data_IF_437157438814
#
_entry.id   IF_437157438814
#
_cell.length_a   1.000
_cell.length_b   1.000
_cell.length_c   1.000
_cell.angle_alpha   90.00
_cell.angle_beta   90.00
_cell.angle_gamma   90.00
#
_symmetry.space_group_name_H-M   'P 1'
#
loop_
_entity.id
_entity.type
_entity.pdbx_description
1 polymer ?
#
# COMPACT_ATOMS: atom_id res chain seq x y z
N UNK A 1 32.13 7.37 18.11
CA UNK A 1 31.99 6.22 17.20
C UNK A 1 32.36 7.08 15.97
N UNK A 2 33.74 5.56 15.54
CA UNK A 2 34.41 6.00 14.48
C UNK A 2 33.31 5.49 13.05
N UNK A 3 33.95 5.85 11.77
CA UNK A 3 33.38 5.79 10.77
C UNK A 3 33.55 4.08 10.76
N UNK A 4 32.45 3.75 9.92
CA UNK A 4 32.33 2.51 9.64
C UNK A 4 32.90 1.84 8.05
N UNK A 5 33.69 0.99 8.17
CA UNK A 5 34.59 0.42 6.52
C UNK A 5 33.46 -0.10 5.89
N UNK A 6 33.29 -0.31 4.88
CA UNK A 6 32.25 -1.28 3.97
C UNK A 6 33.03 -1.02 2.16
N UNK A 7 32.83 -2.20 1.40
CA UNK A 7 32.84 -2.15 -0.16
C UNK A 7 32.06 -2.07 -0.77
N UNK A 8 31.53 -1.33 -1.85
CA UNK A 8 30.53 -1.12 -2.83
C UNK A 8 30.81 -1.71 -3.93
N UNK A 9 30.68 -2.08 -4.55
CA UNK A 9 31.78 -2.67 -5.63
C UNK A 9 32.65 -2.49 -6.21
N UNK A 10 33.48 -3.37 -5.33
CA UNK A 10 35.25 -2.98 -4.92
C UNK A 10 35.46 -1.93 -4.19
N UNK A 11 34.67 -0.76 -4.45
CA UNK A 11 35.62 0.36 -3.61
C UNK A 11 35.31 0.72 -1.98
N UNK A 12 36.32 0.96 -1.75
CA UNK A 12 36.13 1.10 -0.30
C UNK A 12 35.30 2.02 0.15
N UNK A 13 34.36 2.18 0.92
CA UNK A 13 33.17 3.39 1.49
C UNK A 13 33.33 3.56 2.60
N UNK A 14 33.44 4.78 3.12
CA UNK A 14 33.58 5.17 4.80
C UNK A 14 32.13 5.99 5.03
N UNK A 15 31.67 5.19 5.74
CA UNK A 15 30.21 5.84 6.43
C UNK A 15 29.76 5.63 7.47
N UNK A 16 29.01 7.26 8.19
CA UNK A 16 28.57 6.92 9.56
C UNK A 16 27.79 5.96 9.88
N UNK A 17 27.84 5.53 11.39
CA UNK A 17 27.01 4.49 12.23
C UNK A 17 25.34 4.69 12.01
N UNK A 18 24.48 4.50 11.56
CA UNK A 18 23.58 4.49 11.47
C UNK A 18 23.10 4.45 9.67
N UNK A 19 24.00 5.24 9.09
CA UNK A 19 23.68 5.69 7.52
C UNK A 19 23.10 4.02 6.63
N UNK A 20 22.23 4.43 5.67
CA UNK A 20 22.04 3.46 4.81
C UNK A 20 22.64 3.32 4.19
N UNK A 21 22.64 1.75 3.32
CA UNK A 21 23.69 1.43 1.99
C UNK A 21 23.54 2.30 1.19
N UNK A 22 21.92 3.22 0.39
CA UNK A 22 22.06 3.81 -0.10
C UNK A 22 22.52 5.18 -0.30
N UNK A 23 22.27 5.65 0.95
CA UNK A 23 23.16 6.86 1.50
C UNK A 23 24.75 6.73 1.32
N UNK A 24 25.63 5.61 1.44
CA UNK A 24 26.80 5.84 1.64
C UNK A 24 27.07 5.04 0.33
N UNK A 25 26.49 4.99 -0.83
CA UNK A 25 26.77 4.71 -2.14
C UNK A 25 27.16 5.68 -2.92
N UNK A 26 25.64 6.93 -2.43
CA UNK A 26 26.00 8.13 -2.65
C UNK A 26 26.94 8.91 -2.07
N UNK A 27 27.70 8.96 -1.14
CA UNK A 27 28.41 9.75 -0.50
C UNK A 27 29.87 9.62 -1.52
N UNK A 28 29.81 8.01 -1.97
CA UNK A 28 30.72 7.68 -2.93
C UNK A 28 30.78 7.52 -4.53
N UNK A 29 29.81 8.64 -4.77
CA UNK A 29 29.53 8.75 -5.77
C UNK A 29 28.63 7.76 -7.13
N UNK A 30 28.31 6.55 -5.83
CA UNK A 30 27.73 5.44 -6.63
C UNK A 30 25.97 5.40 -7.01
N UNK A 31 25.47 5.49 -7.87
CA UNK A 31 24.34 5.60 -8.25
C UNK A 31 23.59 4.35 -7.94
N UNK A 32 22.49 4.26 -6.79
CA UNK A 32 21.37 2.88 -6.76
C UNK A 32 20.35 3.43 -6.90
N UNK A 33 19.47 3.19 -8.34
CA UNK A 33 18.25 3.31 -8.63
C UNK A 33 16.55 3.31 -7.61
N UNK A 34 16.18 4.40 -7.23
CA UNK A 34 14.82 3.95 -5.99
C UNK A 34 13.71 4.93 -6.62
N UNK A 35 12.37 4.63 -6.71
CA UNK A 35 11.76 5.27 -6.72
C UNK A 35 10.95 5.74 -5.65
N UNK A 36 10.11 5.03 -4.38
CA UNK A 36 10.12 5.31 -3.27
C UNK A 36 10.60 6.78 -2.16
N UNK A 37 12.33 6.31 -2.39
CA UNK A 37 13.18 7.15 -1.87
C UNK A 37 13.14 8.27 -1.91
N UNK A 38 13.23 9.41 -0.99
CA UNK A 38 13.41 10.79 -1.13
C UNK A 38 14.27 11.16 -0.01
N UNK A 39 15.72 11.73 -0.20
CA UNK A 39 16.14 12.62 1.19
C UNK A 39 15.17 13.34 2.28
N UNK A 40 14.68 13.65 2.10
CA UNK A 40 13.58 14.79 2.52
C UNK A 40 12.77 14.24 3.79
N UNK A 41 12.32 13.01 3.35
CA UNK A 41 11.49 12.05 3.84
C UNK A 41 11.88 10.85 4.57
N UNK A 42 11.23 10.32 5.31
CA UNK A 42 11.64 8.82 6.13
C UNK A 42 12.00 7.81 4.98
N UNK A 43 12.77 6.44 5.24
CA UNK A 43 13.12 5.43 3.94
C UNK A 43 11.61 4.67 5.01
N UNK A 44 10.81 3.64 3.83
CA UNK A 44 9.85 3.08 3.65
C UNK A 44 10.30 1.23 3.06
N UNK A 45 11.00 1.71 1.86
CA UNK A 45 11.83 0.17 1.20
C UNK A 45 10.26 -0.35 -0.07
N UNK A 46 9.26 0.78 0.14
CA UNK A 46 8.11 0.20 -0.63
C UNK A 46 8.17 -0.24 -2.20
N UNK A 47 8.71 0.40 -2.67
CA UNK A 47 9.38 0.40 -4.65
C UNK A 47 9.74 -0.59 -4.88
N UNK A 48 10.92 -1.37 -3.98
CA UNK A 48 11.91 -2.39 -4.08
C UNK A 48 12.86 -2.40 -4.57
N UNK A 49 13.20 -1.08 -6.05
CA UNK A 49 13.77 -1.03 -7.54
C UNK A 49 14.97 -0.45 -6.58
N UNK A 50 15.66 -0.14 -5.50
CA UNK A 50 17.26 0.13 -4.62
C UNK A 50 17.37 -1.07 -4.51
N UNK A 51 17.36 -2.16 -5.18
CA UNK A 51 17.52 -3.66 -4.04
C UNK A 51 19.14 -3.93 -4.78
N UNK A 52 20.22 -4.33 -3.46
CA UNK A 52 21.31 -4.79 -3.97
C UNK A 52 21.65 -5.94 -3.05
N UNK A 53 22.65 -6.84 -3.61
CA UNK A 53 23.14 -8.03 -2.93
C UNK A 53 24.21 -7.49 -2.13
N UNK A 54 24.43 -7.84 -0.90
CA UNK A 54 25.17 -8.52 -0.11
C UNK A 54 25.57 -9.33 0.82
N UNK A 55 27.37 -9.55 0.32
CA UNK A 55 27.85 -10.90 0.60
C UNK A 55 27.32 -11.42 2.12
N UNK A 56 27.21 -12.75 2.18
CA UNK A 56 26.46 -13.84 3.00
C UNK A 56 24.93 -13.20 3.54
N UNK A 57 24.17 -12.42 2.93
CA UNK A 57 22.80 -12.30 2.83
C UNK A 57 22.25 -13.36 2.22
N UNK A 58 21.35 -14.21 2.23
CA UNK A 58 20.41 -15.13 1.43
C UNK A 58 19.37 -14.34 0.48
N UNK A 59 19.18 -13.24 0.45
CA UNK A 59 17.88 -12.31 -0.21
C UNK A 59 18.82 -11.24 -0.60
N UNK A 60 18.46 -10.48 -1.50
CA UNK A 60 18.51 -9.24 -1.88
C UNK A 60 18.01 -8.07 -0.87
N UNK A 61 18.55 -7.20 -0.37
CA UNK A 61 18.08 -6.38 0.39
C UNK A 61 17.86 -5.13 -0.19
N UNK A 62 17.21 -4.22 0.58
CA UNK A 62 16.69 -2.59 0.09
C UNK A 62 17.90 -1.40 0.55
N UNK A 63 18.48 -1.22 -0.35
CA UNK A 63 19.74 -0.28 0.07
C UNK A 63 19.05 0.84 1.06
N UNK A 64 17.84 1.70 0.70
CA UNK A 64 17.25 3.11 1.08
C UNK A 64 16.95 2.57 2.71
N UNK A 65 16.86 1.30 3.20
CA UNK A 65 16.37 1.30 4.53
C UNK A 65 17.32 0.26 5.57
N UNK A 66 18.34 -0.34 4.71
CA UNK A 66 19.19 -1.15 5.11
C UNK A 66 20.73 -0.35 5.70
N UNK A 67 20.88 -0.17 7.12
CA UNK A 67 22.19 0.42 7.74
C UNK A 67 23.26 -0.81 7.39
N UNK A 68 24.20 0.32 6.99
CA UNK A 68 25.39 -0.20 6.83
C UNK A 68 26.15 -0.93 8.43
N UNK A 69 27.22 -1.86 7.83
CA UNK A 69 27.88 -2.28 9.09
C UNK A 69 29.43 -2.34 8.13
N UNK A 70 30.03 -3.22 9.71
CA UNK A 70 32.07 -2.90 9.54
C UNK A 70 31.89 -4.09 8.48
N UNK A 71 32.70 -3.97 7.68
CA UNK A 71 32.90 -5.06 6.82
C UNK A 71 32.21 -5.80 5.94
N UNK A 72 30.99 -5.01 5.52
CA UNK A 72 30.25 -5.10 4.30
C UNK A 72 30.36 -4.87 3.54
N UNK A 73 30.22 -6.16 2.66
CA UNK A 73 30.48 -5.88 0.87
C UNK A 73 28.80 -5.78 0.32
N UNK A 74 28.96 -5.08 -0.48
CA UNK A 74 27.58 -4.73 -1.54
C UNK A 74 28.04 -4.87 -2.68
N UNK A 75 27.26 -5.12 -3.62
CA UNK A 75 27.27 -5.00 -4.96
C UNK A 75 26.01 -5.03 -5.31
N UNK A 76 25.90 -3.45 -6.25
CA UNK A 76 24.43 -2.63 -6.89
C UNK A 76 24.70 -3.19 -8.20
N UNK A 77 25.25 -4.18 -8.99
CA UNK A 77 25.37 -4.27 -10.60
C UNK A 77 25.87 -5.60 -10.40
N UNK A 78 24.92 -6.61 -9.76
CA UNK A 78 24.94 -7.81 -10.29
C UNK A 78 24.04 -8.37 -11.66
N UNK A 79 23.64 -9.63 -12.12
CA UNK A 79 22.49 -10.61 -13.41
C UNK A 79 21.78 -10.54 -12.67
N UNK A 80 21.69 -10.63 -10.94
CA UNK A 80 20.74 -11.13 -9.87
C UNK A 80 19.34 -9.62 -9.69
N UNK A 81 20.60 -8.76 -9.51
CA UNK A 81 20.39 -7.32 -8.87
C UNK A 81 19.74 -6.39 -9.98
N UNK A 82 20.17 -6.83 -11.35
CA UNK A 82 19.71 -6.17 -12.45
C UNK A 82 18.36 -7.10 -13.17
N UNK A 83 18.09 -8.20 -12.92
CA UNK A 83 16.74 -8.56 -13.19
C UNK A 83 15.71 -8.80 -11.90
N UNK A 84 16.16 -8.60 -10.81
CA UNK A 84 14.93 -8.12 -9.85
C UNK A 84 14.62 -6.51 -10.34
N UNK A 85 15.43 -5.91 -10.14
CA UNK A 85 14.92 -4.88 -10.70
C UNK A 85 14.10 -4.23 -11.65
N UNK A 86 14.36 -5.05 -12.78
CA UNK A 86 13.79 -4.60 -14.05
C UNK A 86 12.10 -5.68 -13.84
N UNK A 87 11.92 -7.01 -13.40
CA UNK A 87 10.65 -7.63 -12.76
C UNK A 87 10.13 -6.77 -11.99
N UNK A 88 10.82 -5.82 -10.98
CA UNK A 88 9.80 -4.91 -10.55
C UNK A 88 9.23 -3.93 -10.66
N UNK A 89 10.30 -3.05 -11.79
CA UNK A 89 9.91 -1.69 -12.52
C UNK A 89 8.79 -2.56 -13.60
N UNK A 90 8.81 -3.82 -14.13
CA UNK A 90 7.51 -4.18 -14.73
C UNK A 90 6.49 -4.46 -14.32
N UNK A 91 6.77 -4.92 -13.14
CA UNK A 91 5.25 -5.18 -12.56
C UNK A 91 5.19 -3.86 -11.91
N UNK A 92 5.44 -2.44 -11.94
CA UNK A 92 4.94 -1.48 -11.28
C UNK A 92 4.25 -0.69 -12.41
N UNK A 93 4.63 -1.15 -13.98
CA UNK A 93 4.42 -0.71 -15.33
C UNK A 93 2.57 -1.25 -15.49
N UNK A 94 2.64 -1.98 -14.85
CA UNK A 94 1.35 -3.03 -14.80
C UNK A 94 0.65 -2.59 -14.25
N UNK A 95 0.94 -1.87 -13.32
CA UNK A 95 -0.55 -1.16 -12.43
C UNK A 95 -0.25 0.22 -12.70
N UNK A 96 0.45 1.15 -13.55
CA UNK A 96 0.13 2.29 -13.97
C UNK A 96 -0.88 2.60 -15.20
N UNK A 97 -1.44 2.77 -15.35
CA UNK A 97 -2.84 3.04 -16.51
C UNK A 97 -3.17 4.14 -16.71
N UNK A 98 -3.10 4.63 -17.77
CA UNK A 98 -3.20 6.09 -19.10
C UNK A 98 -2.06 6.94 -19.01
N UNK A 99 -2.64 7.70 -19.70
CA UNK A 99 -1.40 8.51 -20.54
C UNK A 99 -0.53 9.16 -19.72
N UNK A 100 0.67 8.55 -19.57
CA UNK A 100 1.92 9.69 -18.81
C UNK A 100 2.45 10.15 -20.13
N UNK A 101 1.85 10.10 -21.27
CA UNK A 101 2.88 11.23 -22.43
C UNK A 101 1.70 12.17 -22.60
N UNK A 102 2.29 13.43 -21.88
CA UNK A 102 1.56 14.77 -22.23
C UNK A 102 2.06 14.82 -23.43
N UNK A 103 1.37 16.44 -24.52
CA UNK A 103 1.70 16.06 -25.67
C UNK A 103 3.14 17.16 -25.81
N UNK A 104 4.05 16.77 -24.74
CA UNK A 104 5.36 17.53 -24.96
C UNK A 104 6.27 16.16 -24.65
N UNK A 105 6.31 14.81 -24.77
CA UNK A 105 6.78 14.06 -24.44
C UNK A 105 6.71 13.10 -23.17
N UNK A 106 7.27 12.24 -22.66
CA UNK A 106 7.51 11.37 -21.46
C UNK A 106 8.52 12.05 -20.61
N UNK A 107 8.47 13.33 -20.02
CA UNK A 107 9.38 13.71 -19.58
C UNK A 107 9.18 13.71 -18.16
N UNK A 108 7.96 13.52 -17.34
CA UNK A 108 7.63 14.18 -15.92
C UNK A 108 7.31 12.45 -14.99
N UNK A 109 7.29 11.48 -15.64
CA UNK A 109 7.24 10.09 -15.04
C UNK A 109 8.44 9.42 -14.69
N UNK A 110 8.99 9.17 -13.31
CA UNK A 110 10.16 9.18 -12.81
C UNK A 110 10.14 7.37 -12.88
N UNK A 111 9.00 6.72 -12.97
CA UNK A 111 8.58 5.25 -13.87
C UNK A 111 9.02 4.93 -15.03
N UNK A 112 8.81 5.92 -15.75
CA UNK A 112 8.94 5.57 -17.26
C UNK A 112 10.38 5.90 -17.46
N UNK A 113 11.27 7.08 -16.82
CA UNK A 113 12.82 6.94 -16.54
C UNK A 113 13.42 5.91 -16.09
N UNK A 114 12.82 5.26 -15.21
CA UNK A 114 13.25 4.05 -14.55
C UNK A 114 13.30 2.98 -15.01
N UNK A 115 11.89 3.09 -15.92
CA UNK A 115 11.95 1.70 -17.06
C UNK A 115 13.17 1.76 -17.85
N UNK A 116 13.18 2.68 -18.49
CA UNK A 116 14.28 3.19 -19.26
C UNK A 116 15.64 3.08 -19.23
N UNK A 117 15.21 3.30 -17.73
CA UNK A 117 17.25 3.08 -17.09
C UNK A 117 17.73 1.54 -17.00
N UNK A 118 16.55 1.04 -16.04
CA UNK A 118 17.11 -0.84 -15.84
C UNK A 118 16.14 -1.43 -17.37
N UNK A 119 16.10 -1.44 -18.27
CA UNK A 119 15.99 -1.96 -19.27
C UNK A 119 14.41 -2.84 -19.29
N UNK A 120 13.75 -1.98 -18.32
CA UNK A 120 12.47 -3.03 -18.09
C UNK A 120 11.89 -3.07 -19.21
N UNK A 121 11.06 -4.28 -20.31
CA UNK A 121 10.32 -4.66 -20.77
C UNK A 121 8.80 -4.25 -20.86
N UNK A 122 8.04 -4.34 -21.60
CA UNK A 122 6.36 -4.59 -21.20
C UNK A 122 6.18 -5.65 -20.29
N UNK A 123 5.15 -5.84 -18.87
CA UNK A 123 4.93 -6.51 -18.05
C UNK A 123 4.78 -7.46 -18.77
N UNK A 124 5.21 -9.38 -18.43
CA UNK A 124 4.76 -9.95 -18.75
C UNK A 124 3.51 -11.02 -18.62
N UNK A 125 2.64 -9.94 -18.05
CA UNK A 125 1.29 -11.07 -17.90
C UNK A 125 0.27 -9.64 -18.37
N UNK A 126 -1.03 -9.94 -18.78
CA UNK A 126 -1.62 -8.77 -18.88
C UNK A 126 -2.09 -8.52 -17.31
N UNK A 127 -2.68 -7.53 -17.18
CA UNK A 127 -3.45 -7.32 -15.36
C UNK A 127 -4.85 -7.74 -16.00
N UNK A 128 -5.19 -8.59 -14.97
CA UNK A 128 -6.89 -9.20 -14.91
C UNK A 128 -8.10 -7.75 -15.01
N UNK A 129 -7.28 -6.94 -13.81
CA UNK A 129 -8.24 -5.76 -13.62
C UNK A 129 -7.22 -4.50 -13.83
N UNK A 130 -7.06 -3.86 -14.70
CA UNK A 130 -6.53 -2.61 -14.47
C UNK A 130 -6.89 -1.41 -13.76
N UNK A 131 -6.00 -1.00 -12.26
CA UNK A 131 -6.54 -0.28 -11.93
C UNK A 131 -6.86 1.04 -12.57
N UNK A 132 -8.31 1.14 -12.82
CA UNK A 132 -8.85 2.19 -13.36
C UNK A 132 -9.55 3.39 -11.69
N UNK A 133 -8.70 4.48 -11.55
CA UNK A 133 -9.93 5.29 -10.55
C UNK A 133 -10.23 6.94 -11.80
N UNK A 134 -12.19 6.81 -11.40
CA UNK A 134 -12.23 7.51 -12.13
C UNK A 134 -11.32 8.95 -11.42
N UNK A 135 -11.03 9.96 -12.65
CA UNK A 135 -10.71 11.78 -12.03
C UNK A 135 -11.75 12.32 -11.63
N UNK A 136 -12.14 11.79 -10.05
CA UNK A 136 -13.52 12.22 -9.24
C UNK A 136 -12.64 13.18 -8.43
N UNK A 137 -11.68 13.95 -8.33
CA UNK A 137 -11.19 14.94 -7.35
C UNK A 137 -11.69 16.33 -7.62
N UNK A 138 -12.93 16.62 -6.89
CA UNK A 138 -13.25 17.83 -6.91
C UNK A 138 -12.28 19.36 -6.86
N UNK A 139 -11.48 18.89 -5.31
CA UNK A 139 -10.62 20.03 -5.22
C UNK A 139 -9.29 20.20 -6.12
N UNK A 140 -10.14 22.19 -6.17
CA UNK A 140 -9.51 23.19 -7.19
C UNK A 140 -7.85 22.78 -6.89
N UNK A 141 -7.29 22.42 -5.94
CA UNK A 141 -5.82 22.81 -5.45
C UNK A 141 -4.97 21.40 -5.81
N UNK A 142 -5.35 20.77 -5.48
CA UNK A 142 -4.92 18.82 -5.90
C UNK A 142 -5.71 18.22 -6.69
N UNK A 143 -5.31 17.63 -7.80
CA UNK A 143 -6.06 17.03 -8.30
C UNK A 143 -5.29 15.36 -8.58
N UNK A 144 -6.30 14.30 -8.05
CA UNK A 144 -5.98 13.17 -7.93
C UNK A 144 -5.98 12.52 -9.67
N UNK A 145 -5.23 11.19 -9.77
CA UNK A 145 -5.25 10.34 -10.92
C UNK A 145 -4.69 9.28 -10.29
N UNK A 146 -5.69 8.86 -9.52
CA UNK A 146 -4.73 7.55 -8.88
C UNK A 146 -4.63 5.70 -9.68
N UNK A 147 -5.10 6.23 -11.09
CA UNK A 147 -4.83 5.28 -11.98
C UNK A 147 -2.97 5.23 -12.42
N UNK A 148 -2.56 6.46 -12.19
CA UNK A 148 -0.98 6.52 -12.53
C UNK A 148 -0.63 5.94 -10.92
N UNK A 149 -0.88 5.67 -9.85
CA UNK A 149 -0.08 5.63 -8.44
C UNK A 149 0.18 4.39 -8.85
N UNK A 150 1.09 4.21 -7.83
CA UNK A 150 2.29 3.36 -8.25
C UNK A 150 2.33 2.83 -6.20
N UNK A 151 1.88 3.30 -5.84
CA UNK A 151 1.84 3.00 -4.14
C UNK A 151 3.20 3.40 -3.32
N UNK A 152 3.84 4.50 -3.78
CA UNK A 152 5.18 4.57 -3.15
C UNK A 152 5.34 5.59 -2.06
N UNK A 153 4.19 5.71 -1.74
CA UNK A 153 3.84 6.69 0.16
C UNK A 153 4.42 7.50 -0.17
N UNK A 154 5.13 8.44 -0.84
CA UNK A 154 5.97 9.81 -1.00
C UNK A 154 4.92 11.00 -0.79
N UNK A 155 3.11 10.97 -0.90
CA UNK A 155 2.55 11.64 -0.31
C UNK A 155 2.17 11.61 1.34
N UNK A 156 1.65 10.51 1.38
CA UNK A 156 1.71 10.19 2.57
C UNK A 156 2.64 10.75 3.46
N UNK A 157 3.76 10.29 3.13
CA UNK A 157 5.07 10.95 3.98
C UNK A 157 5.16 11.91 4.67
N UNK A 158 5.17 12.95 2.87
CA UNK A 158 5.35 14.29 3.20
C UNK A 158 4.45 14.87 3.47
N UNK A 159 3.29 14.33 3.20
CA UNK A 159 2.01 15.50 4.19
C UNK A 159 2.31 15.30 6.04
N UNK A 160 2.38 14.32 6.16
CA UNK A 160 3.15 13.68 7.63
C UNK A 160 3.99 14.96 7.78
N UNK A 161 5.15 14.29 7.46
CA UNK A 161 6.84 14.26 8.02
C UNK A 161 7.00 16.07 7.30
N UNK A 162 6.40 16.93 6.44
CA UNK A 162 6.88 18.14 6.22
C UNK A 162 5.56 19.33 6.13
N UNK A 163 4.56 18.57 5.75
CA UNK A 163 3.26 19.71 6.06
C UNK A 163 2.73 19.25 7.24
N UNK A 164 2.71 18.70 8.09
CA UNK A 164 2.96 18.58 9.57
C UNK A 164 0.73 17.91 9.33
N UNK A 165 0.17 17.56 8.22
CA UNK A 165 -1.28 17.67 8.45
C UNK A 165 -2.11 16.46 8.42
N UNK A 166 -1.13 15.45 7.86
CA UNK A 166 -1.53 13.94 7.68
C UNK A 166 -2.65 13.18 6.84
N UNK A 167 -3.19 14.19 5.90
CA UNK A 167 -4.44 14.19 4.86
C UNK A 167 -4.37 13.12 4.34
N UNK A 168 -3.25 12.20 3.76
CA UNK A 168 -3.06 11.41 3.21
C UNK A 168 -2.69 9.72 3.61
N UNK A 169 -3.48 9.16 3.73
CA UNK A 169 -3.26 7.35 4.12
C UNK A 169 -3.36 6.25 3.07
N UNK A 170 -3.30 5.41 3.57
CA UNK A 170 -3.44 4.09 2.78
C UNK A 170 -4.49 3.86 3.30
N UNK A 171 -5.40 2.62 2.39
CA UNK A 171 -6.23 2.42 2.64
C UNK A 171 -6.81 1.05 1.73
N UNK A 172 -7.48 -0.10 2.21
CA UNK A 172 -7.60 -1.52 2.00
C UNK A 172 -6.36 -2.05 1.85
N UNK A 173 -6.34 -3.48 0.84
CA UNK A 173 -5.24 -4.41 0.79
C UNK A 173 -5.19 -4.92 -0.28
N UNK A 174 -4.20 -5.46 -0.50
CA UNK A 174 -3.57 -6.40 -1.54
C UNK A 174 -3.75 -5.47 -2.82
N UNK A 175 -4.09 -5.80 -4.20
CA UNK A 175 -4.91 -5.38 -5.08
C UNK A 175 -5.51 -3.87 -5.02
N UNK A 176 -6.44 -3.75 -4.14
CA UNK A 176 -7.25 -2.57 -3.62
C UNK A 176 -6.96 -2.03 -3.11
N UNK A 177 -5.05 -1.91 -2.74
CA UNK A 177 -4.80 -0.87 -1.69
C UNK A 177 -4.73 0.50 -3.07
N UNK A 178 -4.94 1.96 -2.12
CA UNK A 178 -4.48 3.03 -2.76
C UNK A 178 -4.36 4.21 -1.48
N UNK A 179 -4.30 5.29 -2.00
CA UNK A 179 -4.03 6.58 -1.10
C UNK A 179 -5.15 6.93 -1.41
N UNK A 180 -5.57 7.62 0.15
CA UNK A 180 -7.28 7.76 0.70
C UNK A 180 -6.89 9.23 1.16
N UNK A 181 -8.05 9.89 1.27
CA UNK A 181 -8.23 11.46 1.97
C UNK A 181 -9.48 10.40 2.53
N UNK A 182 -9.30 11.60 4.16
CA UNK A 182 -10.27 10.84 5.15
C UNK A 182 -11.36 9.44 5.52
N UNK A 183 -12.38 8.80 4.61
CA UNK A 183 -12.68 7.74 4.53
C UNK A 183 -13.07 7.47 3.34
N UNK A 184 -12.05 7.80 2.55
CA UNK A 184 -12.20 7.55 1.09
C UNK A 184 -12.68 8.40 0.25
N UNK A 185 -13.03 9.99 0.96
CA UNK A 185 -13.99 10.93 0.25
C UNK A 185 -12.89 11.83 -0.93
N UNK A 186 -13.56 12.54 -1.03
CA UNK A 186 -12.94 13.71 -1.70
C UNK A 186 -12.09 14.40 -1.23
N UNK A 187 -10.65 15.01 -1.51
CA UNK A 187 -9.81 16.15 -1.11
C UNK A 187 -10.67 17.96 -0.63
N UNK A 188 -11.04 17.88 0.68
CA UNK A 188 -11.76 18.81 0.57
C UNK A 188 -11.24 19.55 1.78
N UNK A 189 -10.29 20.20 1.06
CA UNK A 189 -9.36 21.04 2.28
C UNK A 189 -8.63 22.28 1.75
N UNK A 190 -9.02 23.45 1.95
CA UNK A 190 -8.09 24.53 1.63
C UNK A 190 -6.90 25.20 2.26
N UNK A 191 -6.10 24.02 3.33
CA UNK A 191 -4.51 23.88 3.86
C UNK A 191 -3.64 23.58 2.44
N UNK A 192 -4.20 22.91 1.18
CA UNK A 192 -3.50 22.25 0.15
C UNK A 192 -3.11 23.19 -0.67
N UNK A 193 -4.01 24.65 -0.83
CA UNK A 193 -4.02 25.54 -1.48
C UNK A 193 -2.50 26.34 -2.36
N UNK A 194 -1.58 26.12 -0.96
CA UNK A 194 -0.53 26.94 -1.13
C UNK A 194 1.03 25.47 -0.80
N UNK A 195 0.22 24.78 -0.64
CA UNK A 195 1.22 23.69 -0.21
C UNK A 195 2.02 22.74 -1.49
N UNK A 196 0.89 22.02 -1.84
CA UNK A 196 1.90 21.43 -3.07
C UNK A 196 3.09 20.21 -2.70
N UNK A 197 3.70 19.91 -1.67
CA UNK A 197 4.60 19.13 -1.75
C UNK A 197 4.12 17.83 -1.72
N UNK A 198 3.10 17.23 -1.60
CA UNK A 198 2.75 15.82 -2.56
C UNK A 198 2.87 15.49 -3.57
N UNK A 199 2.80 16.84 -4.61
CA UNK A 199 2.42 16.73 -6.09
C UNK A 199 3.61 16.98 -6.65
N UNK A 200 4.84 17.79 -5.51
CA UNK A 200 6.52 17.79 -5.98
C UNK A 200 7.30 16.34 -6.21
N UNK A 201 6.73 15.59 -5.20
CA UNK A 201 7.02 14.62 -4.93
C UNK A 201 6.77 13.18 -5.68
N UNK A 202 5.92 13.23 -6.56
CA UNK A 202 5.04 12.45 -6.81
C UNK A 202 5.60 11.97 -7.81
N UNK A 203 5.73 10.79 -8.18
CA UNK A 203 6.96 10.22 -9.47
C UNK A 203 6.44 9.67 -10.56
N UNK A 204 4.43 9.90 -10.74
CA UNK A 204 4.06 9.57 -11.50
C UNK A 204 2.72 10.08 -12.29
N UNK A 205 3.07 11.84 -11.37
CA UNK A 205 1.93 12.44 -11.79
C UNK A 205 0.75 12.29 -11.56
N UNK A 206 0.34 11.26 -10.05
CA UNK A 206 -0.82 10.64 -10.05
C UNK A 206 -1.08 11.97 -9.17
N UNK A 207 -0.29 13.14 -8.50
CA UNK A 207 -0.83 14.34 -7.81
C UNK A 207 -0.47 15.04 -8.86
N UNK A 208 -1.56 16.28 -9.20
CA UNK A 208 -1.20 17.60 -10.07
C UNK A 208 -2.10 18.56 -9.35
N UNK A 209 -1.31 19.49 -10.12
CA UNK A 209 -2.03 20.78 -9.86
C UNK A 209 -3.50 21.27 -10.23
N UNK A 210 -4.51 21.55 -9.19
CA UNK A 210 -5.22 22.11 -9.91
C UNK A 210 -5.87 23.56 -10.29
N UNK A 211 -6.69 24.36 -10.64
CA UNK A 211 -7.26 25.65 -11.32
C UNK A 211 -6.78 26.57 -10.45
N UNK A 212 -7.03 26.29 -9.09
CA UNK A 212 -6.88 27.33 -8.07
C UNK A 212 -5.69 26.90 -6.91
N UNK A 213 -4.75 26.23 -7.57
CA UNK A 213 -3.55 26.11 -6.73
C UNK A 213 -2.75 27.66 -6.93
N UNK A 214 -2.18 27.93 -6.11
CA UNK A 214 -1.50 29.38 -5.58
C UNK A 214 -0.20 28.75 -5.88
N UNK A 215 1.09 29.28 -4.27
CA UNK A 215 2.40 28.94 -4.53
C UNK A 215 2.67 27.73 -4.03
N UNK A 216 3.23 26.45 -4.69
CA UNK A 216 3.83 25.91 -4.29
C UNK A 216 4.60 26.16 -2.94
N UNK A 217 4.81 25.65 -1.38
CA UNK A 217 6.16 25.73 -0.95
C UNK A 217 7.13 24.70 -1.41
N UNK A 218 8.40 25.04 -1.27
CA UNK A 218 9.82 23.98 -1.68
C UNK A 218 10.07 23.33 -0.42
N UNK A 219 10.08 21.98 -0.95
CA UNK A 219 10.58 20.86 -0.25
C UNK A 219 11.91 21.91 0.87
N UNK A 220 11.93 22.18 1.69
CA UNK A 220 13.13 22.69 2.72
C UNK A 220 14.16 21.64 1.79
N UNK A 221 15.52 22.20 3.39
CA UNK A 221 16.20 21.28 3.54
C UNK A 221 16.42 20.46 5.19
N UNK A 222 14.88 20.18 5.41
CA UNK A 222 14.75 19.72 6.56
C UNK A 222 15.21 18.70 6.76
N UNK A 223 15.93 18.24 8.25
CA UNK A 223 17.02 17.16 8.31
C UNK A 223 15.74 16.48 9.00
N UNK A 224 15.34 14.69 8.18
CA UNK A 224 14.74 14.28 8.31
C UNK A 224 14.99 13.59 9.76
N UNK A 225 13.89 13.62 10.55
CA UNK A 225 13.48 13.31 12.18
C UNK A 225 13.29 11.39 11.76
N UNK A 226 14.56 10.88 11.33
CA UNK A 226 14.48 9.43 11.63
C UNK A 226 13.86 9.12 12.84
N UNK A 227 12.69 7.98 11.99
CA UNK A 227 11.88 7.14 12.66
C UNK A 227 12.21 6.04 13.62
N UNK A 228 11.88 6.68 14.65
CA UNK A 228 12.97 5.47 15.45
C UNK A 228 12.73 5.55 16.89
N UNK A 229 11.73 4.94 17.42
CA UNK A 229 11.82 4.99 19.08
C UNK A 229 10.85 5.40 20.07
N UNK A 230 9.52 6.00 19.24
CA UNK A 230 8.06 6.05 20.15
C UNK A 230 7.27 5.15 18.88
N UNK A 231 7.13 4.18 19.18
CA UNK A 231 5.64 3.40 19.14
C UNK A 231 4.75 4.39 20.10
N UNK A 232 4.07 4.96 18.92
CA UNK A 232 3.21 6.28 19.51
C UNK A 232 1.84 5.09 20.68
N UNK A 233 1.85 5.27 22.05
CA UNK A 233 0.98 4.60 22.71
C UNK A 233 -0.48 4.83 22.15
N UNK A 234 -0.57 5.94 22.02
CA UNK A 234 -1.87 5.88 21.02
C UNK A 234 -1.89 5.09 19.91
N UNK A 235 -1.08 5.10 18.86
CA UNK A 235 -1.50 4.41 17.67
C UNK A 235 -1.70 3.07 17.95
N UNK A 236 -0.66 2.24 19.37
CA UNK A 236 -1.15 0.99 19.30
C UNK A 236 -2.18 0.79 19.77
N UNK A 237 -3.20 1.20 20.43
CA UNK A 237 -4.65 1.21 21.05
C UNK A 237 -5.80 1.37 20.16
N UNK A 238 -5.10 1.23 18.94
CA UNK A 238 -6.16 1.84 17.77
C UNK A 238 -7.11 0.51 17.46
N UNK A 239 -5.93 -0.50 17.21
CA UNK A 239 -6.84 -1.72 16.29
C UNK A 239 -7.43 -3.02 17.33
N UNK A 240 -7.21 -2.50 18.68
CA UNK A 240 -8.23 -3.00 19.74
C UNK A 240 -9.42 -2.49 19.88
N UNK A 241 -9.56 -0.67 20.15
CA UNK A 241 -10.72 -0.16 19.94
C UNK A 241 -11.71 -0.24 19.02
N UNK A 242 -10.63 -0.66 17.62
CA UNK A 242 -11.90 -1.02 16.81
C UNK A 242 -12.41 -2.12 16.86
N UNK A 243 -11.56 -3.64 16.85
CA UNK A 243 -12.33 -4.63 17.44
C UNK A 243 -13.17 -4.93 18.18
N UNK A 244 -12.98 -4.08 19.83
CA UNK A 244 -14.41 -3.80 20.75
C UNK A 244 -15.65 -3.60 19.79
N UNK A 245 -15.35 -2.73 19.07
CA UNK A 245 -16.42 -1.65 18.13
C UNK A 245 -17.27 -2.43 17.48
N UNK A 246 -16.59 -3.14 16.16
CA UNK A 246 -16.73 -4.26 15.70
C UNK A 246 -17.99 -5.34 16.23
N UNK A 247 -16.92 -5.61 17.41
CA UNK A 247 -17.86 -7.23 18.10
C UNK A 247 -19.22 -6.69 18.79
N UNK A 248 -19.18 -5.24 18.99
CA UNK A 248 -20.27 -4.96 19.31
C UNK A 248 -21.75 -4.40 18.38
N UNK A 249 -21.33 -3.21 17.68
CA UNK A 249 -22.28 -3.13 16.44
C UNK A 249 -21.69 -4.28 15.16
N UNK A 250 -21.48 -4.61 14.91
CA UNK A 250 -21.14 -5.67 14.02
C UNK A 250 -20.35 -4.69 12.50
N UNK A 251 -20.05 -3.20 12.91
CA UNK A 251 -19.10 -2.71 11.64
C UNK A 251 -18.89 -1.44 12.96
N UNK A 252 -17.71 -1.00 12.30
CA UNK A 252 -17.05 0.41 12.79
C UNK A 252 -17.89 1.41 11.81
N UNK A 253 -18.27 2.25 12.36
CA UNK A 253 -19.02 3.39 11.77
C UNK A 253 -18.16 4.48 11.86
N UNK A 254 -18.44 5.42 10.74
CA UNK A 254 -17.94 6.51 10.24
C UNK A 254 -17.69 7.88 11.79
N UNK A 255 -18.93 7.84 12.51
CA UNK A 255 -19.09 8.63 13.85
C UNK A 255 -17.90 8.09 14.66
N UNK A 256 -17.93 6.79 14.75
CA UNK A 256 -17.10 6.34 15.99
C UNK A 256 -15.31 6.21 15.14
N UNK A 257 -15.31 6.06 13.70
CA UNK A 257 -13.68 6.62 13.75
C UNK A 257 -13.59 7.93 13.34
N UNK A 258 -14.33 8.87 13.79
CA UNK A 258 -13.88 10.35 13.53
C UNK A 258 -14.13 10.69 15.02
N UNK A 259 -14.67 10.12 16.46
CA UNK A 259 -14.47 9.78 17.32
C UNK A 259 -13.22 9.28 18.30
N UNK A 260 -13.12 8.10 17.83
CA UNK A 260 -11.51 7.63 18.10
C UNK A 260 -10.33 8.45 17.22
N UNK A 261 -10.43 9.03 16.20
CA UNK A 261 -9.37 9.81 15.84
C UNK A 261 -9.13 11.27 16.66
N UNK A 262 -10.29 11.75 17.19
CA UNK A 262 -9.91 12.71 17.86
C UNK A 262 -9.54 12.37 19.32
N UNK A 263 -9.86 11.23 19.46
CA UNK A 263 -8.95 10.81 20.83
C UNK A 263 -7.82 10.20 21.10
N UNK A 264 -7.20 9.52 19.81
CA UNK A 264 -6.26 8.98 19.82
C UNK A 264 -5.30 9.83 19.23
N UNK A 265 -5.43 11.15 18.91
CA UNK A 265 -4.77 12.53 17.98
C UNK A 265 -4.43 12.25 16.72
N UNK A 266 -5.33 11.13 15.98
CA UNK A 266 -4.98 10.59 14.76
C UNK A 266 -6.07 11.47 13.83
N UNK A 267 -5.94 11.27 12.41
CA UNK A 267 -6.67 11.33 10.91
C UNK A 267 -7.57 10.58 10.70
N UNK A 268 -8.37 11.07 10.97
CA UNK A 268 -9.98 9.95 10.05
C UNK A 268 -8.90 9.31 9.14
N UNK A 269 -8.39 9.48 8.03
CA UNK A 269 -7.67 8.64 7.09
C UNK A 269 -6.48 7.74 7.82
N UNK A 270 -6.33 7.85 9.34
CA UNK A 270 -5.04 7.15 9.37
C UNK A 270 -6.47 5.59 9.63
N UNK A 271 -7.51 6.13 10.92
CA UNK A 271 -8.04 5.46 11.42
C UNK A 271 -8.59 4.30 10.25
N UNK A 272 -9.38 5.10 9.26
CA UNK A 272 -9.59 4.17 8.38
C UNK A 272 -9.28 3.68 7.22
N UNK A 273 -7.58 4.03 7.16
CA UNK A 273 -6.66 3.19 6.65
C UNK A 273 -6.58 1.50 7.46
N UNK A 274 -6.89 1.38 8.76
CA UNK A 274 -6.19 0.67 9.79
C UNK A 274 -7.61 -0.53 9.71
N UNK A 275 -9.15 0.19 9.75
CA UNK A 275 -10.58 -0.22 9.71
C UNK A 275 -10.45 -1.00 8.30
N UNK A 276 -9.90 -0.28 7.28
CA UNK A 276 -10.29 -1.41 6.12
C UNK A 276 -9.34 -2.10 5.69
N UNK A 277 -8.04 -2.27 6.57
CA UNK A 277 -6.82 -2.94 6.12
C UNK A 277 -7.31 -4.63 6.73
N UNK A 278 -7.45 -4.91 7.68
CA UNK A 278 -8.28 -6.02 8.39
C UNK A 278 -9.55 -6.32 7.68
N UNK A 279 -9.56 -7.78 7.24
CA UNK A 279 -10.49 -8.25 6.95
C UNK A 279 -11.61 -8.34 7.55
N UNK A 280 -11.62 -8.39 8.67
CA UNK A 280 -12.79 -9.12 9.91
C UNK A 280 -13.44 -7.67 10.50
N UNK A 281 -12.33 -6.67 9.95
CA UNK A 281 -13.45 -4.94 10.01
C UNK A 281 -14.47 -4.92 8.72
N UNK A 282 -15.48 -4.45 9.15
CA UNK A 282 -16.08 -3.64 8.60
C UNK A 282 -16.46 -2.49 8.66
N UNK A 283 -16.24 -1.44 7.44
CA UNK A 283 -16.52 -0.46 7.64
C UNK A 283 -18.20 0.38 7.16
N UNK A 284 -19.05 -0.43 6.88
CA UNK A 284 -20.10 -0.92 6.04
C UNK A 284 -20.92 -1.57 6.88
N UNK A 285 -22.22 -1.35 7.41
CA UNK A 285 -22.89 -2.51 8.25
C UNK A 285 -22.89 -3.64 7.30
N UNK A 286 -23.37 -4.51 8.17
CA UNK A 286 -22.89 -6.09 8.08
C UNK A 286 -24.31 -6.84 7.86
N UNK A 287 -24.61 -7.64 7.32
CA UNK A 287 -26.13 -8.17 7.49
C UNK A 287 -26.35 -9.31 8.75
N UNK A 288 -27.10 -10.18 8.87
CA UNK A 288 -27.01 -10.59 10.70
C UNK A 288 -25.75 -12.02 10.00
N UNK A 289 -25.84 -12.94 8.92
CA UNK A 289 -24.54 -13.42 9.25
C UNK A 289 -23.47 -12.70 7.87
N UNK A 290 -22.17 -13.43 8.61
CA UNK A 290 -20.58 -12.75 7.27
C UNK A 290 -20.39 -13.74 6.78
N UNK A 291 -20.85 -14.29 5.40
CA UNK A 291 -20.01 -15.26 4.49
C UNK A 291 -18.47 -14.75 4.40
N UNK A 292 -17.49 -15.50 4.91
CA UNK A 292 -16.19 -14.98 4.41
C UNK A 292 -15.75 -15.92 3.95
N UNK A 293 -15.17 -16.07 2.71
CA UNK A 293 -14.79 -17.21 1.88
C UNK A 293 -13.05 -17.16 1.65
N UNK A 294 -12.44 -17.87 2.19
CA UNK A 294 -10.91 -18.06 2.01
C UNK A 294 -10.14 -17.83 0.27
N UNK A 295 -9.98 -16.84 -0.11
CA UNK A 295 -9.34 -16.77 -1.45
C UNK A 295 -7.79 -16.52 -1.63
N UNK A 296 -6.87 -17.48 -0.69
CA UNK A 296 -5.83 -17.35 -0.59
C UNK A 296 -5.08 -18.86 -1.44
N UNK A 297 -3.30 -19.09 -1.67
CA UNK A 297 -3.37 -20.44 -2.98
C UNK A 297 -3.78 -21.47 -2.52
N UNK A 298 -3.33 -21.76 -0.89
CA UNK A 298 -4.48 -23.59 -1.14
C UNK A 298 -5.86 -23.36 -1.53
N UNK A 299 -6.41 -22.73 -0.60
CA UNK A 299 -8.16 -22.33 -1.29
C UNK A 299 -8.31 -22.45 -2.71
N UNK A 300 -7.41 -21.45 -3.21
CA UNK A 300 -7.51 -21.08 -4.88
C UNK A 300 -7.68 -22.30 -5.64
N UNK A 301 -6.07 -23.10 -5.69
CA UNK A 301 -5.76 -24.24 -5.98
C UNK A 301 -7.27 -25.51 -5.78
N UNK A 302 -7.50 -25.56 -5.06
CA UNK A 302 -8.89 -26.61 -4.19
C UNK A 302 -10.01 -25.91 -4.78
N UNK A 303 -10.07 -25.10 -5.62
CA UNK A 303 -11.54 -24.56 -6.17
C UNK A 303 -12.18 -23.72 -5.68
N UNK A 304 -11.85 -23.09 -4.74
CA UNK A 304 -12.02 -21.56 -3.77
C UNK A 304 -12.89 -20.75 -5.98
N UNK A 305 -12.83 -20.33 -6.25
CA UNK A 305 -13.67 -19.93 -7.65
C UNK A 305 -15.00 -20.49 -7.80
N UNK A 306 -15.15 -22.12 -8.27
CA UNK A 306 -16.21 -22.42 -7.87
C UNK A 306 -16.61 -22.45 -6.77
N UNK A 307 -16.23 -22.31 -5.20
CA UNK A 307 -17.15 -22.38 -4.17
C UNK A 307 -17.99 -20.56 -4.21
N UNK A 308 -17.00 -19.82 -4.37
CA UNK A 308 -17.03 -18.52 -4.72
C UNK A 308 -18.83 -18.10 -5.65
N UNK A 309 -18.71 -18.84 -6.69
CA UNK A 309 -19.33 -18.78 -7.72
C UNK A 309 -21.30 -19.36 -7.21
N UNK A 310 -20.91 -20.76 -6.50
CA UNK A 310 -22.03 -21.50 -6.06
C UNK A 310 -22.40 -20.49 -4.76
N UNK A 311 -22.08 -19.60 -3.87
CA UNK A 311 -22.73 -19.03 -2.63
C UNK A 311 -23.37 -17.88 -3.59
N UNK A 312 -22.49 -16.90 -4.42
CA UNK A 312 -23.21 -16.22 -5.37
C UNK A 312 -24.58 -16.62 -6.27
N UNK A 313 -24.69 -17.79 -6.65
CA UNK A 313 -26.14 -18.17 -7.17
C UNK A 313 -27.02 -18.29 -6.10
N UNK A 314 -26.39 -18.81 -4.44
CA UNK A 314 -27.43 -19.34 -3.58
C UNK A 314 -28.01 -18.34 -3.11
N UNK A 315 -27.48 -16.87 -2.62
CA UNK A 315 -27.81 -15.75 -2.48
C UNK A 315 -28.09 -14.82 -2.91
N UNK A 316 -27.52 -15.09 -4.64
CA UNK A 316 -27.90 -13.72 -5.17
C UNK A 316 -27.41 -12.52 -5.26
N UNK A 317 -26.37 -12.48 -4.59
CA UNK A 317 -24.66 -11.36 -4.22
C UNK A 317 -23.29 -11.48 -4.84
N UNK A 318 -22.75 -10.21 -4.98
CA UNK A 318 -21.29 -10.81 -5.18
C UNK A 318 -20.56 -10.36 -3.86
N UNK A 319 -19.12 -11.09 -4.14
CA UNK A 319 -18.53 -10.41 -3.03
C UNK A 319 -18.34 -9.16 -2.77
N UNK A 320 -18.52 -8.49 -1.54
CA UNK A 320 -18.43 -7.03 -1.19
C UNK A 320 -20.24 -6.67 -0.56
N UNK A 321 -21.17 -7.21 -1.17
CA UNK A 321 -22.49 -6.49 -0.76
C UNK A 321 -22.87 -7.69 0.58
N UNK A 322 -24.17 -6.93 0.74
CA UNK A 322 -25.34 -7.31 1.75
C UNK A 322 -26.89 -7.58 1.28
N UNK A 323 -27.22 -8.83 1.58
CA UNK A 323 -28.76 -9.41 0.66
C UNK A 323 -29.23 -8.04 0.97
N UNK A 324 -30.47 -8.15 -0.22
CA UNK A 324 -31.51 -7.05 0.48
C UNK A 324 -32.41 -7.10 1.74
N UNK A 325 -32.65 -8.27 2.13
CA UNK A 325 -33.24 -8.71 3.17
C UNK A 325 -32.58 -8.59 4.53
N UNK A 326 -31.36 -7.94 4.43
CA UNK A 326 -29.99 -8.10 5.56
C UNK A 326 -29.56 -9.19 6.25
N UNK A 327 -30.04 -10.51 5.78
CA UNK A 327 -29.42 -11.69 6.14
C UNK A 327 -27.67 -12.02 6.14
N UNK A 328 -27.33 -12.05 4.89
CA UNK A 328 -26.13 -12.17 4.68
C UNK A 328 -25.30 -11.13 4.08
N UNK A 329 -23.93 -10.68 4.49
CA UNK A 329 -22.83 -10.47 3.88
C UNK A 329 -22.22 -11.14 3.38
N UNK A 330 -21.53 -11.14 1.68
CA UNK A 330 -20.48 -11.40 1.35
C UNK A 330 -19.23 -11.00 1.21
N UNK A 331 -17.90 -11.63 1.84
CA UNK A 331 -16.80 -11.35 1.32
C UNK A 331 -15.81 -12.07 1.00
N UNK A 332 -14.63 -11.81 0.89
CA UNK A 332 -13.46 -12.38 0.47
C UNK A 332 -12.48 -12.38 1.44
N UNK A 333 -11.96 -13.08 2.16
CA UNK A 333 -10.91 -13.40 2.95
C UNK A 333 -8.80 -13.87 2.36
N UNK A 334 -8.48 -13.25 3.43
CA UNK A 334 -7.22 -14.27 2.82
C UNK A 334 -6.89 -15.28 4.43
N UNK A 335 -6.34 -15.95 4.00
CA UNK A 335 -5.92 -17.18 4.76
C UNK A 335 -6.33 -17.18 6.44
N UNK A 336 -7.60 -18.08 6.41
CA UNK A 336 -8.37 -18.35 7.69
C UNK A 336 -8.08 -19.27 8.78
N UNK A 337 -6.79 -19.88 8.23
CA UNK A 337 -5.65 -20.90 8.72
C UNK A 337 -6.56 -22.53 8.56
N UNK A 338 -7.43 -22.65 8.06
CA UNK A 338 -7.69 -24.03 7.52
C UNK A 338 -7.39 -24.93 6.65
N UNK A 339 -5.88 -24.53 6.43
CA UNK A 339 -5.64 -25.09 4.56
C UNK A 339 -5.77 -26.57 4.49
N UNK A 340 -5.48 -27.06 5.78
CA UNK A 340 -6.11 -28.81 5.58
C UNK A 340 -7.14 -29.21 5.43
N UNK A 341 -8.02 -28.26 5.42
CA UNK A 341 -9.49 -28.44 5.04
C UNK A 341 -9.88 -27.58 3.81
N UNK A 342 -9.14 -26.81 2.41
CA UNK A 342 -9.25 -26.35 1.60
C UNK A 342 -10.21 -27.11 0.66
N UNK A 343 -10.95 -26.61 0.39
CA UNK A 343 -11.30 -24.32 0.19
C UNK A 343 -12.18 -24.70 1.70
N UNK A 344 -12.20 -23.28 1.75
CA UNK A 344 -12.80 -23.37 3.66
C UNK A 344 -13.48 -21.84 3.71
N UNK A 345 -14.45 -21.86 4.27
CA UNK A 345 -14.72 -20.63 4.41
C UNK A 345 -15.63 -20.09 5.80
N UNK A 346 -15.74 -19.28 6.38
CA UNK A 346 -16.49 -18.79 8.00
C UNK A 346 -17.73 -18.02 6.96
N UNK A 347 -18.95 -18.90 8.34
CA UNK A 347 -20.02 -17.85 8.51
C UNK A 347 -20.12 -17.35 9.92
N UNK A 348 -20.31 -16.03 10.13
CA UNK A 348 -19.69 -15.67 11.12
C UNK A 348 -18.36 -16.45 12.08
N UNK A 349 -18.68 -16.95 12.68
CA UNK A 349 -17.20 -17.62 13.64
C UNK A 349 -16.96 -19.16 13.05
N UNK A 350 -18.02 -19.53 12.73
CA UNK A 350 -17.83 -21.29 11.94
C UNK A 350 -17.73 -21.38 11.59
N UNK A 351 -16.68 -22.30 11.00
CA UNK A 351 -15.62 -23.26 9.92
C UNK A 351 -16.43 -24.36 9.49
N UNK A 352 -16.26 -23.61 7.92
CA UNK A 352 -16.88 -24.74 7.13
C UNK A 352 -15.74 -24.79 5.99
N UNK A 353 -14.73 -26.30 6.29
CA UNK A 353 -13.88 -26.99 5.52
C UNK A 353 -14.44 -28.26 4.42
N UNK A 354 -13.21 -29.14 3.14
CA UNK A 354 -14.25 -29.30 2.36
C UNK A 354 -15.14 -29.10 1.79
N UNK A 355 -14.80 -27.96 1.16
CA UNK A 355 -16.26 -27.28 0.52
C UNK A 355 -16.72 -27.96 -0.74
N UNK A 356 -17.69 -28.23 -1.64
CA UNK A 356 -18.48 -28.76 -2.77
C UNK A 356 -19.15 -27.70 -3.02
N UNK A 357 -19.50 -27.53 -4.33
CA UNK A 357 -20.78 -26.45 -4.54
C UNK A 357 -22.14 -26.95 -3.97
N UNK A 358 -22.24 -28.26 -3.91
CA UNK A 358 -23.42 -29.13 -3.26
C UNK A 358 -23.88 -28.66 -2.04
N UNK A 359 -22.65 -28.73 -1.12
CA UNK A 359 -22.71 -28.26 0.36
C UNK A 359 -23.03 -26.79 0.90
N UNK A 360 -22.80 -25.73 -0.22
CA UNK A 360 -23.15 -24.59 -0.27
C UNK A 360 -23.97 -24.28 0.82
N UNK A 361 -24.96 -25.05 -0.87
CA UNK A 361 -26.68 -25.00 -0.32
C UNK A 361 -27.55 -24.99 1.03
N UNK A 362 -26.95 -26.33 1.41
CA UNK A 362 -27.03 -27.47 2.89
C UNK A 362 -26.97 -26.24 4.06
N UNK A 363 -25.04 -25.70 4.00
CA UNK A 363 -24.58 -24.94 4.59
C UNK A 363 -25.77 -23.53 5.22
N UNK A 364 -25.70 -23.04 4.39
CA UNK A 364 -26.65 -21.72 4.23
C UNK A 364 -27.91 -21.22 5.12
N UNK A 365 -29.19 -22.51 4.46
CA UNK A 365 -30.20 -22.81 5.03
C UNK A 365 -30.08 -22.74 6.28
N UNK A 366 -29.07 -23.95 7.40
CA UNK A 366 -28.90 -23.60 8.82
C UNK A 366 -28.59 -22.41 9.52
N UNK A 367 -28.53 -21.11 8.29
CA UNK A 367 -27.71 -19.85 9.34
C UNK A 367 -29.61 -19.20 9.17
N UNK A 368 -30.59 -19.67 8.49
CA UNK A 368 -32.36 -18.97 8.77
C UNK A 368 -32.40 -18.02 10.06
#
# INVERSE_FOLDING_TARGET
MGDMKLTIDGNKVLGSPGMTILEAAGQAGIDIPSLCHRKEISPIGSCRVCVVEVEGAPRLVGSCHTPISEGMVVRTNTARVSRARQATVELLLAGHTGPCVTDTGAADCELHQMAALVEAGPPPFSVRKARFYPAEDLNPYVQRNLSRCILCHRCVRVCRELAGESLFSMAYRGSDSKVVVDDDGPLNTDVCRDCGLCIELCPTTALSRGPGFGKAKKVGEAEVPIPGSTLDENRSALLPILKEEQAKQGYVSRTFMMETAAALGLTLSEVYGVATFYAFLSVEPLGKHCIRICNSVPCFIQNAPGIIESVQKAIGITPGETTGDGRFSFTLTSCIGACDQAPAMLVDDDLHGNLTPEKIAEILRSYD
#
